data_IF_697372506787
#
_entry.id   IF_697372506787
#
_cell.length_a   1.000
_cell.length_b   1.000
_cell.length_c   1.000
_cell.angle_alpha   90.00
_cell.angle_beta   90.00
_cell.angle_gamma   90.00
#
_symmetry.space_group_name_H-M   'P 1'
#
loop_
_entity.id
_entity.type
_entity.pdbx_description
1 polymer ?
#
# COMPACT_ATOMS: atom_id res chain seq x y z
N UNK A 1 20.38 4.59 -64.28
CA UNK A 1 19.03 5.51 -63.19
C UNK A 1 18.57 4.77 -62.20
N UNK A 2 19.00 5.22 -60.87
CA UNK A 2 18.85 4.36 -59.60
C UNK A 2 17.09 4.76 -59.23
N UNK A 3 16.64 3.55 -59.09
CA UNK A 3 14.92 3.79 -58.72
C UNK A 3 15.13 3.65 -57.24
N UNK A 4 14.55 4.86 -56.68
CA UNK A 4 14.32 5.28 -55.44
C UNK A 4 13.14 3.82 -55.12
N UNK A 5 13.60 3.33 -53.89
CA UNK A 5 12.38 2.43 -53.44
C UNK A 5 11.62 3.38 -52.54
N UNK A 6 10.05 3.31 -52.28
CA UNK A 6 8.95 3.85 -51.20
C UNK A 6 9.05 3.12 -49.78
N UNK A 7 10.31 3.65 -49.35
CA UNK A 7 10.12 3.94 -47.57
C UNK A 7 9.77 4.53 -46.87
N UNK A 8 9.27 4.02 -45.69
CA UNK A 8 8.50 5.13 -44.58
C UNK A 8 10.10 5.71 -44.20
N UNK A 9 10.19 6.57 -44.01
CA UNK A 9 11.90 7.12 -43.41
C UNK A 9 12.02 6.31 -41.87
N UNK A 10 11.23 6.01 -41.55
CA UNK A 10 11.12 5.57 -40.46
C UNK A 10 11.65 3.70 -40.23
N UNK A 11 11.44 3.29 -41.69
CA UNK A 11 11.13 1.80 -41.69
C UNK A 11 12.85 1.08 -41.60
N UNK A 12 13.65 1.79 -41.93
CA UNK A 12 15.22 2.00 -41.70
C UNK A 12 15.22 1.04 -40.06
N UNK A 13 14.82 2.21 -39.42
CA UNK A 13 15.41 2.72 -37.79
C UNK A 13 14.57 2.04 -37.20
N UNK A 14 13.21 1.66 -37.77
CA UNK A 14 12.54 0.21 -37.18
C UNK A 14 13.16 -1.59 -37.18
N UNK A 15 13.49 -1.37 -38.08
CA UNK A 15 14.06 -2.89 -38.41
C UNK A 15 15.34 -2.94 -37.42
N UNK A 16 16.29 -2.23 -37.76
CA UNK A 16 17.56 -1.76 -36.63
C UNK A 16 17.40 -2.03 -35.10
N UNK A 17 16.20 -1.08 -35.13
CA UNK A 17 15.84 -1.55 -33.35
C UNK A 17 15.25 -2.84 -32.87
N UNK A 18 14.50 -3.88 -33.56
CA UNK A 18 13.94 -4.77 -33.69
C UNK A 18 15.52 -6.02 -33.55
N UNK A 19 16.46 -5.69 -33.95
CA UNK A 19 17.83 -6.48 -33.83
C UNK A 19 19.05 -5.89 -33.26
N UNK A 20 18.78 -4.58 -33.21
CA UNK A 20 20.29 -4.26 -32.06
C UNK A 20 20.20 -4.69 -30.70
N UNK A 21 21.01 -5.56 -30.34
CA UNK A 21 21.30 -6.29 -28.86
C UNK A 21 21.17 -5.02 -27.63
N UNK A 22 21.87 -3.81 -28.42
CA UNK A 22 21.90 -2.54 -27.06
C UNK A 22 20.36 -2.51 -26.78
N UNK A 23 19.39 -2.11 -27.97
CA UNK A 23 17.81 -1.37 -28.11
C UNK A 23 18.10 -2.68 -27.11
N UNK A 24 17.33 -3.91 -27.56
CA UNK A 24 16.88 -4.82 -27.09
C UNK A 24 16.83 -5.53 -25.21
N UNK A 25 18.71 -5.08 -25.06
CA UNK A 25 18.72 -4.61 -23.45
C UNK A 25 18.36 -3.52 -22.90
N UNK A 26 18.05 -2.57 -23.18
CA UNK A 26 17.59 -1.40 -22.55
C UNK A 26 16.43 -1.73 -22.82
N UNK A 27 15.35 -1.91 -23.00
CA UNK A 27 13.62 -2.58 -23.09
C UNK A 27 13.50 -3.43 -22.17
N UNK A 28 14.43 -4.58 -21.93
CA UNK A 28 14.64 -5.97 -21.48
C UNK A 28 14.77 -5.11 -19.96
N UNK A 29 15.78 -4.06 -19.50
CA UNK A 29 16.05 -3.11 -18.33
C UNK A 29 14.44 -2.21 -17.97
N UNK A 30 13.86 -2.09 -19.03
CA UNK A 30 12.99 -1.04 -18.65
C UNK A 30 11.31 -1.96 -18.79
N UNK A 31 11.63 -2.40 -19.37
CA UNK A 31 10.36 -3.77 -18.61
C UNK A 31 10.84 -4.34 -17.29
N UNK A 32 11.58 -4.60 -16.92
CA UNK A 32 11.76 -5.07 -15.47
C UNK A 32 11.84 -3.79 -14.87
N UNK A 33 11.96 -2.83 -15.18
CA UNK A 33 11.74 -1.41 -14.11
C UNK A 33 10.66 -1.25 -13.98
N UNK A 34 9.74 -1.07 -15.04
CA UNK A 34 8.14 -1.02 -15.31
C UNK A 34 7.63 -1.79 -14.39
N UNK A 35 8.11 -3.08 -14.04
CA UNK A 35 7.61 -3.92 -12.95
C UNK A 35 7.65 -3.62 -11.57
N UNK A 36 8.53 -2.69 -11.63
CA UNK A 36 8.68 -2.01 -10.36
C UNK A 36 8.88 -0.93 -10.34
N UNK A 37 7.60 -0.14 -10.64
CA UNK A 37 6.90 0.91 -10.64
C UNK A 37 7.36 1.60 -9.28
N UNK A 38 8.34 2.01 -8.50
CA UNK A 38 8.26 2.81 -7.28
C UNK A 38 7.11 3.61 -7.11
N UNK A 39 6.14 3.45 -6.25
CA UNK A 39 5.18 4.22 -6.18
C UNK A 39 6.12 5.32 -5.15
N UNK A 40 5.51 6.73 -5.16
CA UNK A 40 5.56 7.54 -4.57
C UNK A 40 4.71 8.46 -3.79
N UNK A 41 5.45 8.31 -2.67
CA UNK A 41 4.24 8.48 -1.47
C UNK A 41 4.68 9.61 -0.48
N UNK A 42 3.81 10.77 -0.39
CA UNK A 42 3.98 11.79 0.29
C UNK A 42 3.39 11.72 1.69
N UNK A 43 4.64 12.36 2.82
CA UNK A 43 4.40 12.00 4.39
C UNK A 43 2.90 12.94 4.43
N UNK A 44 2.38 13.18 5.46
CA UNK A 44 1.04 13.89 5.65
C UNK A 44 1.71 14.67 6.39
N UNK A 45 1.64 16.34 6.23
CA UNK A 45 2.46 16.85 6.83
C UNK A 45 1.86 17.05 8.45
N UNK A 46 2.53 17.34 9.35
CA UNK A 46 2.03 17.09 10.69
C UNK A 46 2.39 18.91 10.87
N UNK A 47 0.97 20.03 10.47
CA UNK A 47 1.25 21.22 10.72
C UNK A 47 2.05 22.35 10.85
N UNK A 48 2.64 22.50 9.49
CA UNK A 48 3.62 23.37 8.84
C UNK A 48 2.90 24.07 7.53
N UNK A 49 2.64 24.48 6.90
CA UNK A 49 1.71 25.26 5.25
C UNK A 49 3.65 25.67 4.51
N UNK A 50 4.61 25.58 5.53
CA UNK A 50 5.44 25.99 4.63
C UNK A 50 6.48 24.64 4.57
N UNK A 51 6.48 23.71 5.20
CA UNK A 51 7.05 22.11 4.87
C UNK A 51 6.62 21.65 3.55
N UNK A 52 7.37 21.00 2.48
CA UNK A 52 6.65 19.96 1.71
C UNK A 52 6.95 18.94 1.81
N UNK A 53 6.01 18.08 1.68
CA UNK A 53 6.32 16.87 2.11
C UNK A 53 7.33 16.28 1.98
N UNK A 54 8.15 15.76 2.87
CA UNK A 54 8.82 14.82 2.37
C UNK A 54 8.71 13.37 1.42
N UNK A 55 9.67 13.12 0.60
CA UNK A 55 9.29 12.02 -0.50
C UNK A 55 9.53 10.49 0.07
N UNK A 56 8.61 9.74 0.76
CA UNK A 56 8.97 8.55 1.04
C UNK A 56 8.97 7.42 0.09
N UNK A 57 9.64 6.36 0.12
CA UNK A 57 9.98 5.08 -0.69
C UNK A 57 8.49 4.48 -0.30
N UNK A 58 7.22 4.50 -1.44
CA UNK A 58 6.48 4.59 -1.35
C UNK A 58 6.11 2.74 -1.38
N UNK A 59 6.81 1.93 -0.25
CA UNK A 59 6.97 0.85 -0.38
C UNK A 59 5.65 0.09 0.46
N UNK A 60 4.33 -0.44 -0.71
CA UNK A 60 3.85 -0.95 0.45
C UNK A 60 3.77 -2.09 1.21
N UNK A 61 3.25 -1.93 2.54
CA UNK A 61 3.63 -2.37 3.72
C UNK A 61 2.25 -3.10 4.16
N UNK A 62 2.00 -4.58 4.12
CA UNK A 62 0.71 -4.90 4.14
C UNK A 62 0.55 -5.73 5.89
N UNK A 63 1.58 -5.68 6.14
CA UNK A 63 1.58 -5.71 7.90
C UNK A 63 0.74 -4.29 8.26
N UNK A 64 1.41 -3.03 8.17
CA UNK A 64 0.84 -1.93 8.49
C UNK A 64 -0.66 -1.78 8.19
N UNK A 65 -1.08 -2.38 6.88
CA UNK A 65 -2.36 -1.98 5.89
C UNK A 65 -3.37 -3.07 6.83
N UNK A 66 -2.51 -4.31 7.61
CA UNK A 66 -3.72 -5.30 8.61
C UNK A 66 -3.77 -4.15 9.45
N UNK A 67 -2.43 -3.64 10.57
CA UNK A 67 -2.97 -3.30 11.68
C UNK A 67 -3.81 -1.79 11.01
N UNK A 68 -3.81 -0.77 10.31
CA UNK A 68 -4.60 0.43 9.96
C UNK A 68 -6.11 -0.65 10.14
N UNK A 69 -5.79 -1.61 9.39
CA UNK A 69 -7.67 -2.19 9.19
C UNK A 69 -8.07 -2.77 10.80
N UNK A 70 -7.12 -3.37 11.97
CA UNK A 70 -7.79 -3.54 12.98
C UNK A 70 -8.24 -2.27 13.77
N UNK A 71 -7.13 -1.27 13.49
CA UNK A 71 -7.38 -0.11 14.17
C UNK A 71 -9.04 0.17 13.76
N UNK A 72 -9.18 0.34 12.65
CA UNK A 72 -10.50 0.80 11.89
C UNK A 72 -11.49 0.11 12.33
N UNK A 73 -11.68 -1.38 12.43
CA UNK A 73 -12.69 -2.35 12.82
C UNK A 73 -12.65 -1.85 14.56
N UNK A 74 -12.05 -1.69 14.93
CA UNK A 74 -12.58 -1.59 16.24
C UNK A 74 -12.73 -0.57 16.83
N UNK A 75 -12.07 0.75 16.31
CA UNK A 75 -12.50 2.22 16.20
C UNK A 75 -14.13 2.56 16.26
N UNK A 76 -14.67 2.43 14.79
CA UNK A 76 -16.04 1.89 14.42
C UNK A 76 -16.90 0.81 14.53
N UNK A 77 -16.53 0.00 15.25
CA UNK A 77 -16.68 -1.50 16.10
C UNK A 77 -18.06 -2.58 14.83
N UNK A 78 -17.07 -2.02 13.77
CA UNK A 78 -17.24 -3.20 12.36
C UNK A 78 -17.09 -4.36 12.48
N UNK A 79 -18.03 -5.31 11.69
CA UNK A 79 -18.03 -6.71 11.64
C UNK A 79 -16.68 -7.45 10.95
N UNK A 80 -16.33 -8.20 11.23
CA UNK A 80 -15.11 -8.66 10.87
C UNK A 80 -14.79 -9.38 9.33
N UNK A 81 -16.63 -9.70 8.67
CA UNK A 81 -16.86 -9.38 7.87
C UNK A 81 -16.93 -8.91 6.15
N UNK A 82 -16.71 -7.75 6.73
CA UNK A 82 -16.40 -6.48 5.39
C UNK A 82 -15.28 -6.55 5.11
N UNK A 83 -14.29 -7.17 5.88
CA UNK A 83 -13.37 -7.19 4.84
C UNK A 83 -12.66 -8.44 4.14
N UNK A 84 -13.73 -9.30 3.95
CA UNK A 84 -13.64 -10.27 3.45
C UNK A 84 -15.08 -9.53 1.90
N UNK A 85 -15.61 -8.78 2.12
CA UNK A 85 -16.94 -8.21 1.54
C UNK A 85 -15.82 -7.75 -0.05
N UNK A 86 -16.78 -8.30 -1.29
CA UNK A 86 -16.31 -7.91 -2.53
C UNK A 86 -16.38 -6.59 -3.40
N UNK A 87 -16.88 -5.77 -2.40
CA UNK A 87 -16.96 -4.34 -3.05
C UNK A 87 -15.56 -3.56 -2.25
N UNK A 88 -15.71 -3.89 -0.99
CA UNK A 88 -14.29 -3.67 -0.16
C UNK A 88 -13.23 -4.41 -1.07
N UNK A 89 -13.30 -5.17 -1.15
CA UNK A 89 -11.51 -5.67 -1.54
C UNK A 89 -11.61 -5.55 -3.63
N UNK A 90 -12.92 -4.87 -4.22
CA UNK A 90 -12.67 -3.98 -5.29
C UNK A 90 -12.21 -3.02 -4.90
N UNK A 91 -12.50 -1.93 -3.96
CA UNK A 91 -12.31 -0.49 -3.77
C UNK A 91 -10.35 -0.32 -3.16
N UNK A 92 -9.97 -1.66 -2.56
CA UNK A 92 -8.74 -1.44 -2.37
C UNK A 92 -7.42 -2.17 -3.56
N UNK A 93 -8.17 -2.63 -3.61
CA UNK A 93 -7.48 -3.38 -5.05
C UNK A 93 -7.28 -2.21 -6.42
N UNK A 94 -8.16 -1.27 -6.40
CA UNK A 94 -8.30 -0.56 -7.21
C UNK A 94 -7.19 0.57 -6.48
N UNK A 95 -6.92 1.48 -5.40
CA UNK A 95 -6.57 2.21 -4.56
C UNK A 95 -4.94 1.29 -4.24
N UNK A 96 -4.51 0.38 -3.67
CA UNK A 96 -3.64 -0.32 -3.68
C UNK A 96 -2.78 -1.65 -4.81
N UNK A 97 -2.19 -1.35 -5.62
CA UNK A 97 -1.69 -2.54 -5.99
C UNK A 97 -1.43 -3.86 -5.94
N UNK A 98 -0.83 -3.54 -4.66
CA UNK A 98 0.14 -4.55 -4.29
C UNK A 98 -1.43 -5.54 -2.97
N UNK A 99 -2.43 -5.26 -3.10
CA UNK A 99 -3.57 -5.58 -1.84
C UNK A 99 -3.45 -7.06 -2.05
N UNK A 100 -3.54 -7.86 -1.16
CA UNK A 100 -4.02 -8.79 -0.77
C UNK A 100 -5.29 -8.96 0.04
N UNK A 101 -6.16 -9.33 -0.10
CA UNK A 101 -7.60 -9.86 0.28
C UNK A 101 -7.44 -9.97 1.92
N UNK A 102 -7.90 -9.80 2.71
CA UNK A 102 -7.49 -10.61 4.46
C UNK A 102 -8.50 -10.82 5.09
N UNK A 103 -8.42 -11.84 5.61
CA UNK A 103 -9.71 -13.09 6.05
C UNK A 103 -9.96 -12.44 6.95
N UNK A 104 -11.16 -12.65 7.79
CA UNK A 104 -11.74 -12.64 8.74
C UNK A 104 -10.91 -12.98 10.28
N UNK A 105 -10.46 -14.18 9.89
CA UNK A 105 -9.51 -15.04 11.12
C UNK A 105 -7.91 -14.26 11.61
N UNK A 106 -7.65 -13.47 10.04
CA UNK A 106 -6.36 -12.83 10.48
C UNK A 106 -6.89 -11.27 10.83
N UNK A 107 -7.73 -11.14 10.73
CA UNK A 107 -8.34 -9.42 11.46
C UNK A 107 -8.71 -9.25 12.52
N UNK A 108 -9.41 -10.80 12.85
CA UNK A 108 -9.20 -10.86 14.65
C UNK A 108 -8.05 -11.05 14.93
N UNK A 109 -7.39 -11.72 14.47
CA UNK A 109 -5.56 -11.84 15.28
C UNK A 109 -5.28 -10.41 15.41
N UNK A 110 -5.21 -9.71 14.48
CA UNK A 110 -4.96 -8.41 14.56
C UNK A 110 -5.47 -7.44 15.48
N UNK A 111 -6.72 -7.24 15.71
CA UNK A 111 -7.50 -6.79 16.28
C UNK A 111 -7.27 -7.14 17.97
N UNK A 112 -7.22 -8.24 18.38
CA UNK A 112 -6.90 -9.32 19.78
C UNK A 112 -5.42 -8.59 20.02
N UNK A 113 -4.62 -8.26 18.97
CA UNK A 113 -3.33 -8.03 19.38
C UNK A 113 -3.14 -6.28 19.49
N UNK A 114 -3.93 -5.65 18.73
CA UNK A 114 -4.46 -4.13 19.32
C UNK A 114 -5.15 -4.26 20.92
N UNK A 115 -5.80 -4.81 20.60
CA UNK A 115 -6.73 -4.70 22.20
C UNK A 115 -5.68 -5.05 23.43
N UNK A 116 -4.78 -6.36 23.40
CA UNK A 116 -3.52 -6.83 24.19
C UNK A 116 -2.53 -5.48 24.73
N UNK A 117 -2.63 -4.74 23.58
CA UNK A 117 -1.34 -3.63 23.73
C UNK A 117 -2.16 -2.45 24.17
N UNK A 118 -3.22 -1.72 23.83
CA UNK A 118 -3.93 -1.02 24.51
C UNK A 118 -4.41 -1.33 26.18
N UNK A 119 -4.64 -2.72 26.19
CA UNK A 119 -5.22 -2.83 27.83
C UNK A 119 -3.71 -2.84 28.47
N UNK A 120 -2.66 -3.77 27.26
CA UNK A 120 -1.39 -3.53 29.05
C UNK A 120 -0.65 -1.78 28.84
N UNK A 121 -1.30 -0.65 27.97
CA UNK A 121 -0.78 0.83 28.37
C UNK A 121 -1.83 0.80 29.28
N UNK A 122 -3.23 0.81 29.04
CA UNK A 122 -3.63 1.42 30.39
C UNK A 122 -3.82 0.79 31.66
N UNK A 123 -2.98 -0.58 31.64
CA UNK A 123 -3.00 -1.27 33.09
C UNK A 123 -2.05 -0.32 33.63
N UNK A 124 -0.44 -0.41 32.91
CA UNK A 124 0.45 0.35 33.66
C UNK A 124 -0.13 1.68 33.25
N UNK A 125 -0.47 2.72 33.55
CA UNK A 125 -1.55 3.48 33.75
C UNK A 125 -2.10 3.96 34.91
N UNK A 126 -2.67 2.94 34.80
CA UNK A 126 -3.59 2.91 36.33
C UNK A 126 -3.23 2.59 37.58
N UNK A 127 -1.97 1.56 37.28
CA UNK A 127 -1.30 1.24 38.42
C UNK A 127 -0.27 2.37 38.79
N UNK A 128 -0.54 3.59 38.09
CA UNK A 128 -0.02 4.55 39.09
C UNK A 128 -0.75 5.99 39.76
N UNK A 129 -2.09 5.05 39.87
CA UNK A 129 -3.47 5.75 40.22
C UNK A 129 -3.96 5.15 41.80
N UNK A 130 -4.20 6.32 42.79
CA UNK A 130 -4.20 6.08 44.09
C UNK A 130 -5.55 5.10 44.37
N UNK A 131 -6.28 5.86 43.44
CA UNK A 131 -7.70 5.34 43.84
C UNK A 131 -8.68 5.41 42.39
N UNK A 132 -8.72 4.17 41.74
CA UNK A 132 -9.97 3.93 40.62
C UNK A 132 -11.95 3.47 41.37
N UNK A 133 -12.47 4.06 40.46
CA UNK A 133 -13.43 3.62 40.90
C UNK A 133 -14.10 2.81 40.01
N UNK A 134 -14.87 1.59 40.41
CA UNK A 134 -15.15 0.88 39.11
C UNK A 134 -16.69 1.15 38.95
N UNK A 135 -17.30 1.21 37.71
CA UNK A 135 -18.68 1.53 37.59
C UNK A 135 -19.39 -0.16 36.63
N UNK A 136 -20.06 -0.64 37.23
CA UNK A 136 -20.80 -2.00 35.99
C UNK A 136 -22.27 -1.60 35.68
N UNK A 137 -22.02 -1.61 34.01
CA UNK A 137 -23.41 -1.33 33.90
C UNK A 137 -24.14 -2.86 34.08
N UNK A 138 -25.48 -2.58 33.85
CA UNK A 138 -26.44 -3.74 34.55
C UNK A 138 -27.75 -3.93 33.61
#
# INVERSE_FOLDING_TARGET
MFAKSKGNPTSQLHRHLQHCANHLRAKAKKERANSMQTQLDFKPNSVDPTSYPALQDGKFDMEAIKESLANWIMMHEKSFSEVEEEGFNLFCRRGMLEWRGVSRTTTRTYCVNVYEAEKKKLKNLLQKVNKNSLTTDC
#
